data_IF_556269397368
#
_entry.id   IF_556269397368
#
_cell.length_a   1.000
_cell.length_b   1.000
_cell.length_c   1.000
_cell.angle_alpha   90.00
_cell.angle_beta   90.00
_cell.angle_gamma   90.00
#
_symmetry.space_group_name_H-M   'P 1'
#
loop_
_entity.id
_entity.type
_entity.pdbx_description
1 polymer ?
#
# COMPACT_ATOMS: atom_id res chain seq x y z
N UNK A 1 32.28 -16.49 -21.68
CA UNK A 1 31.66 -16.46 -20.82
C UNK A 1 30.37 -17.33 -21.98
N UNK A 2 29.76 -18.66 -21.27
CA UNK A 2 29.58 -19.39 -22.05
C UNK A 2 27.81 -19.12 -21.58
N UNK A 3 26.59 -19.68 -22.10
CA UNK A 3 25.28 -19.75 -21.90
C UNK A 3 24.91 -20.64 -20.81
N UNK A 4 25.63 -21.27 -20.56
CA UNK A 4 25.58 -22.90 -20.08
C UNK A 4 26.00 -22.16 -18.19
N UNK A 5 27.12 -20.81 -18.31
CA UNK A 5 27.22 -20.78 -17.04
C UNK A 5 26.16 -19.69 -16.47
N UNK A 6 25.36 -19.32 -17.35
CA UNK A 6 24.03 -18.63 -16.79
C UNK A 6 22.84 -19.13 -16.98
N UNK A 7 22.91 -20.30 -16.45
CA UNK A 7 21.95 -21.16 -15.91
C UNK A 7 21.63 -21.50 -14.04
N UNK A 8 21.05 -20.67 -14.17
CA UNK A 8 20.77 -20.47 -12.25
C UNK A 8 19.58 -22.04 -12.11
N UNK A 9 20.55 -22.79 -11.57
CA UNK A 9 20.27 -23.83 -11.44
C UNK A 9 19.17 -23.97 -10.31
N UNK A 10 18.23 -24.18 -9.94
CA UNK A 10 17.83 -23.93 -8.50
C UNK A 10 18.27 -25.21 -7.81
N UNK A 11 18.70 -26.12 -8.46
CA UNK A 11 19.43 -27.04 -7.66
C UNK A 11 20.69 -26.67 -7.05
N UNK A 12 21.40 -25.47 -7.07
CA UNK A 12 22.38 -24.56 -6.71
C UNK A 12 22.04 -23.52 -5.32
N UNK A 13 21.13 -23.94 -4.83
CA UNK A 13 20.91 -23.37 -3.24
C UNK A 13 21.96 -24.01 -2.12
N UNK A 14 23.06 -23.19 -2.26
CA UNK A 14 24.24 -24.00 -1.47
C UNK A 14 24.19 -23.85 -0.41
N UNK A 15 23.78 -24.70 0.11
CA UNK A 15 23.75 -24.79 1.96
C UNK A 15 24.46 -23.43 2.78
N UNK A 16 25.95 -22.70 1.85
CA UNK A 16 26.68 -21.86 2.66
C UNK A 16 26.18 -20.63 2.23
N UNK A 17 25.68 -20.65 1.52
CA UNK A 17 24.81 -19.28 0.64
C UNK A 17 23.38 -18.61 1.50
N UNK A 18 22.96 -19.73 2.05
CA UNK A 18 21.18 -20.08 3.48
C UNK A 18 22.34 -19.66 4.30
N UNK A 19 23.45 -20.17 4.82
CA UNK A 19 24.08 -20.05 6.24
C UNK A 19 24.06 -18.52 6.18
N UNK A 20 25.33 -18.19 5.52
CA UNK A 20 25.47 -16.84 5.24
C UNK A 20 24.48 -15.82 5.61
N UNK A 21 23.47 -15.81 5.13
CA UNK A 21 22.14 -14.77 5.07
C UNK A 21 21.50 -15.08 6.64
N UNK A 22 21.76 -16.32 7.00
CA UNK A 22 20.57 -16.58 8.09
C UNK A 22 21.28 -16.91 9.49
N UNK A 23 22.40 -17.22 9.68
CA UNK A 23 23.02 -17.57 10.67
C UNK A 23 23.39 -16.84 11.94
N UNK A 24 23.08 -15.55 11.76
CA UNK A 24 23.15 -14.60 13.03
C UNK A 24 21.39 -13.91 13.21
N UNK A 25 20.95 -14.51 12.74
CA UNK A 25 19.40 -13.68 12.82
C UNK A 25 18.37 -14.71 12.99
N UNK A 26 18.63 -15.99 12.98
CA UNK A 26 17.97 -17.13 13.02
C UNK A 26 18.16 -18.53 13.59
N UNK A 27 17.02 -19.21 14.25
CA UNK A 27 17.35 -20.34 15.01
C UNK A 27 16.78 -21.57 14.40
N UNK A 28 17.23 -22.71 14.60
CA UNK A 28 15.90 -24.03 13.60
C UNK A 28 15.76 -24.75 15.15
N UNK A 29 14.11 -24.34 15.21
CA UNK A 29 14.29 -25.68 16.37
C UNK A 29 13.72 -27.17 15.98
N UNK A 30 14.11 -27.94 15.57
CA UNK A 30 14.11 -29.52 14.65
C UNK A 30 12.82 -30.26 15.67
N UNK A 31 12.62 -29.81 17.07
CA UNK A 31 11.62 -30.44 17.99
C UNK A 31 10.52 -30.16 17.37
N UNK A 32 9.99 -28.74 16.86
CA UNK A 32 9.04 -28.21 16.47
C UNK A 32 8.43 -27.70 15.31
N UNK A 33 9.44 -28.05 14.45
CA UNK A 33 9.72 -27.20 13.01
C UNK A 33 9.41 -25.93 12.68
N UNK A 34 9.96 -24.77 14.15
CA UNK A 34 9.83 -23.92 13.79
C UNK A 34 10.83 -23.17 13.63
N UNK A 35 10.69 -21.90 12.89
CA UNK A 35 12.24 -20.89 12.73
C UNK A 35 11.85 -19.64 13.84
N UNK A 36 12.61 -19.94 14.57
CA UNK A 36 12.83 -18.81 16.03
C UNK A 36 13.79 -17.49 15.31
N UNK A 37 13.07 -16.35 15.49
CA UNK A 37 14.43 -14.76 15.50
C UNK A 37 15.01 -15.05 16.79
N UNK A 38 16.66 -14.57 16.21
CA UNK A 38 17.40 -14.37 17.71
C UNK A 38 16.93 -12.64 17.59
N UNK A 39 17.82 -12.32 18.89
CA UNK A 39 17.34 -10.65 18.79
C UNK A 39 18.19 -10.07 18.17
N UNK A 40 18.88 -10.20 17.08
CA UNK A 40 19.43 -9.56 15.90
C UNK A 40 18.53 -9.85 14.59
N UNK A 41 18.07 -10.46 14.32
CA UNK A 41 16.72 -11.25 13.79
C UNK A 41 15.57 -10.05 13.78
N UNK A 42 15.53 -10.14 15.31
CA UNK A 42 14.22 -8.95 15.72
C UNK A 42 14.79 -7.63 15.59
N UNK A 43 15.75 -7.21 15.70
CA UNK A 43 15.91 -5.88 15.57
C UNK A 43 16.25 -5.74 13.72
N UNK A 44 15.89 -6.19 12.85
CA UNK A 44 16.33 -6.22 11.78
C UNK A 44 14.67 -5.38 11.30
N UNK A 45 14.69 -4.56 10.09
CA UNK A 45 13.80 -3.57 9.39
C UNK A 45 12.80 -5.08 8.74
N UNK A 46 11.50 -4.46 8.35
CA UNK A 46 10.49 -5.83 8.46
C UNK A 46 10.67 -6.60 7.17
N UNK A 47 11.29 -5.88 6.30
CA UNK A 47 11.51 -6.05 4.83
C UNK A 47 12.86 -7.56 5.04
N UNK A 48 13.99 -6.97 5.74
CA UNK A 48 14.81 -8.11 6.01
C UNK A 48 14.01 -9.38 6.63
N UNK A 49 13.48 -9.44 8.07
CA UNK A 49 13.18 -9.82 8.86
C UNK A 49 12.44 -10.98 7.87
N UNK A 50 11.27 -10.41 6.97
CA UNK A 50 10.20 -11.58 6.02
C UNK A 50 11.28 -12.33 5.18
N UNK A 51 12.36 -11.69 4.72
CA UNK A 51 13.66 -12.22 3.70
C UNK A 51 14.04 -13.92 4.44
N UNK A 52 14.91 -13.00 5.56
CA UNK A 52 15.42 -13.44 6.48
C UNK A 52 14.89 -15.19 7.06
N UNK A 53 13.23 -14.74 7.06
CA UNK A 53 12.24 -16.10 7.35
C UNK A 53 12.20 -16.94 6.24
N UNK A 54 11.81 -16.33 5.04
CA UNK A 54 11.66 -16.74 4.14
C UNK A 54 12.71 -17.87 3.53
N UNK A 55 13.93 -16.80 3.74
CA UNK A 55 15.55 -17.87 2.95
C UNK A 55 15.65 -19.29 4.27
N UNK A 56 15.30 -19.38 5.37
CA UNK A 56 15.27 -19.65 6.52
C UNK A 56 14.47 -21.18 6.29
N UNK A 57 13.50 -21.37 5.99
CA UNK A 57 12.36 -21.85 5.44
C UNK A 57 12.81 -22.64 4.51
N UNK A 58 13.36 -22.30 3.32
CA UNK A 58 14.26 -22.54 2.13
C UNK A 58 15.13 -23.65 2.57
N UNK A 59 15.83 -23.49 3.88
CA UNK A 59 16.67 -24.01 4.52
C UNK A 59 16.88 -25.56 4.89
N UNK A 60 15.57 -25.66 5.12
CA UNK A 60 14.64 -26.69 6.25
C UNK A 60 15.56 -28.01 5.28
N UNK A 61 15.29 -28.38 4.22
CA UNK A 61 15.86 -29.34 3.49
C UNK A 61 17.34 -29.79 3.83
N UNK A 62 18.19 -28.76 4.63
CA UNK A 62 19.65 -29.36 4.75
C UNK A 62 19.56 -29.06 6.04
N UNK A 63 18.61 -28.72 7.09
CA UNK A 63 18.68 -29.36 8.96
C UNK A 63 17.89 -31.04 9.28
N UNK A 64 16.91 -31.20 8.00
CA UNK A 64 15.95 -32.40 8.24
C UNK A 64 15.96 -32.70 7.12
N UNK A 65 15.87 -34.56 7.88
CA UNK A 65 15.84 -35.50 6.44
C UNK A 65 14.58 -35.06 5.53
N UNK A 66 13.69 -35.19 6.58
CA UNK A 66 12.32 -35.10 6.48
C UNK A 66 11.56 -33.76 6.04
N UNK A 67 11.25 -33.29 5.04
CA UNK A 67 11.03 -31.87 5.00
C UNK A 67 9.76 -31.40 4.95
N UNK A 68 8.73 -31.18 5.83
CA UNK A 68 7.34 -30.60 5.80
C UNK A 68 7.37 -28.90 5.53
N UNK A 69 6.28 -29.09 5.28
CA UNK A 69 5.17 -28.05 4.25
C UNK A 69 5.50 -26.86 5.23
N UNK A 70 6.35 -25.62 5.36
CA UNK A 70 5.69 -24.68 6.48
C UNK A 70 5.17 -24.15 5.81
N UNK A 71 3.85 -23.01 6.54
CA UNK A 71 2.86 -22.48 5.76
C UNK A 71 3.60 -20.99 5.72
N UNK A 72 3.74 -20.39 4.54
CA UNK A 72 3.75 -19.21 4.04
C UNK A 72 2.91 -18.21 4.32
N UNK A 73 1.85 -18.71 4.66
CA UNK A 73 0.92 -17.69 4.30
C UNK A 73 1.22 -16.46 4.94
N UNK A 74 0.66 -14.90 4.71
CA UNK A 74 0.62 -13.75 5.73
C UNK A 74 -0.03 -14.14 6.69
N UNK A 75 -0.45 -14.87 7.59
CA UNK A 75 -1.06 -15.19 8.68
C UNK A 75 -0.20 -16.36 10.11
N UNK A 76 0.26 -16.82 9.37
CA UNK A 76 1.18 -17.71 9.82
C UNK A 76 2.43 -16.85 9.68
N UNK A 77 3.40 -16.35 8.98
CA UNK A 77 4.14 -15.29 9.12
C UNK A 77 4.44 -13.90 10.11
N UNK A 78 3.25 -13.57 10.11
CA UNK A 78 2.82 -12.98 11.22
C UNK A 78 3.00 -13.10 12.78
N UNK A 79 3.18 -14.45 13.06
CA UNK A 79 3.17 -14.61 13.80
C UNK A 79 5.16 -15.26 14.40
N UNK A 80 5.54 -15.92 13.41
CA UNK A 80 6.89 -16.37 13.60
C UNK A 80 7.85 -14.97 13.22
N UNK A 81 7.49 -13.63 12.28
CA UNK A 81 8.03 -12.40 12.58
C UNK A 81 7.45 -11.39 13.44
N UNK A 82 6.60 -11.67 14.43
CA UNK A 82 6.09 -11.06 15.51
C UNK A 82 5.63 -9.29 14.31
N UNK A 83 5.30 -9.11 12.94
CA UNK A 83 4.74 -7.97 12.42
C UNK A 83 3.63 -8.39 12.05
N UNK A 84 2.30 -7.30 12.45
CA UNK A 84 1.32 -7.30 12.58
C UNK A 84 1.13 -7.43 11.00
N UNK A 85 -0.54 -8.05 10.83
CA UNK A 85 -0.78 -8.22 9.30
C UNK A 85 -1.15 -7.27 9.05
N UNK A 86 -1.40 -6.32 9.15
CA UNK A 86 -1.87 -5.05 8.02
C UNK A 86 -0.39 -4.53 7.52
N UNK A 87 0.64 -5.14 8.07
CA UNK A 87 2.25 -4.19 7.87
C UNK A 87 2.73 -5.73 6.43
N UNK A 88 2.57 -6.70 7.10
CA UNK A 88 3.22 -8.00 6.38
C UNK A 88 2.87 -7.96 4.88
N UNK A 89 1.61 -7.83 4.65
CA UNK A 89 1.04 -7.60 3.14
C UNK A 89 1.83 -6.42 2.27
N UNK A 90 1.36 -5.32 2.72
CA UNK A 90 2.73 -4.32 2.02
C UNK A 90 3.95 -4.84 1.82
N UNK A 91 4.54 -5.40 2.70
CA UNK A 91 5.63 -5.93 2.44
C UNK A 91 5.99 -6.57 1.67
N UNK A 92 5.39 -7.81 1.35
CA UNK A 92 5.16 -9.21 0.40
C UNK A 92 5.10 -8.10 -0.68
N UNK A 93 4.10 -7.74 -1.30
CA UNK A 93 4.08 -6.53 -1.87
C UNK A 93 5.26 -6.21 -2.32
N UNK A 94 5.50 -5.86 -1.82
CA UNK A 94 7.00 -4.49 -2.22
C UNK A 94 8.13 -5.76 -2.61
N UNK A 95 8.21 -6.47 -1.70
CA UNK A 95 9.11 -7.68 -2.17
C UNK A 95 9.35 -8.49 -2.97
N UNK A 96 7.87 -8.68 -3.82
CA UNK A 96 7.84 -9.13 -4.74
C UNK A 96 7.89 -8.62 -6.27
N UNK A 97 7.44 -7.15 -6.06
CA UNK A 97 7.55 -6.17 -7.03
C UNK A 97 9.33 -5.72 -7.15
N UNK A 98 10.19 -6.53 -6.12
CA UNK A 98 11.46 -6.23 -6.57
C UNK A 98 11.61 -7.20 -7.06
N UNK A 99 10.90 -8.43 -7.42
CA UNK A 99 11.58 -9.52 -7.96
C UNK A 99 11.54 -10.69 -6.52
N UNK A 100 12.58 -10.16 -5.17
CA UNK A 100 13.29 -10.57 -4.43
C UNK A 100 12.58 -12.18 -3.91
N UNK A 101 10.83 -11.83 -4.05
CA UNK A 101 10.30 -13.36 -3.66
C UNK A 101 9.16 -13.36 -4.73
N UNK A 102 8.54 -14.86 -4.84
CA UNK A 102 7.58 -15.25 -5.49
C UNK A 102 6.26 -15.56 -4.65
N UNK A 103 4.99 -15.29 -5.55
CA UNK A 103 3.71 -16.13 -4.75
C UNK A 103 3.88 -16.93 -5.45
N UNK A 104 3.77 -18.23 -4.53
CA UNK A 104 3.06 -19.52 -4.70
C UNK A 104 1.95 -20.03 -4.45
N UNK A 105 0.90 -20.70 -4.76
CA UNK A 105 -0.39 -21.51 -4.55
C UNK A 105 -0.24 -21.73 -2.94
N UNK A 106 0.69 -21.85 -2.21
CA UNK A 106 1.11 -22.60 -1.20
C UNK A 106 1.63 -21.42 -0.24
N UNK A 107 1.68 -19.80 -0.64
CA UNK A 107 2.36 -18.71 0.03
C UNK A 107 3.50 -17.78 -0.62
N UNK A 108 4.24 -17.81 -0.27
CA UNK A 108 5.55 -16.89 -0.66
C UNK A 108 6.73 -17.46 -0.50
N UNK A 109 7.65 -17.82 -1.99
CA UNK A 109 9.00 -18.56 -1.26
C UNK A 109 10.27 -17.11 -1.71
N UNK A 110 11.40 -17.21 -1.49
CA UNK A 110 12.11 -16.55 -1.94
C UNK A 110 12.84 -16.85 -3.55
N UNK A 111 13.23 -16.04 -4.37
CA UNK A 111 13.83 -16.33 -5.74
C UNK A 111 15.28 -16.51 -5.63
N UNK A 112 15.54 -17.85 -5.74
CA UNK A 112 17.22 -18.51 -5.60
C UNK A 112 17.84 -17.43 -6.26
N UNK A 113 17.62 -17.49 -7.63
CA UNK A 113 18.28 -15.88 -8.24
C UNK A 113 18.78 -14.80 -7.78
N UNK A 114 18.52 -14.14 -6.70
CA UNK A 114 18.51 -12.79 -6.37
C UNK A 114 19.00 -13.16 -4.61
N UNK A 115 19.69 -14.51 -4.35
CA UNK A 115 20.69 -14.14 -3.30
C UNK A 115 21.34 -12.87 -2.88
N UNK A 116 22.26 -12.69 -3.93
CA UNK A 116 23.08 -11.14 -3.98
C UNK A 116 22.48 -10.71 -3.28
N UNK A 117 21.35 -10.26 -4.24
CA UNK A 117 20.26 -8.77 -3.59
C UNK A 117 19.41 -8.95 -2.02
N UNK A 118 19.10 -10.26 -1.74
CA UNK A 118 18.50 -10.54 -0.60
C UNK A 118 19.66 -10.32 0.33
N UNK A 119 21.19 -10.70 0.49
CA UNK A 119 21.97 -10.50 1.01
C UNK A 119 21.83 -9.33 1.52
N UNK A 120 22.67 -8.38 0.50
CA UNK A 120 22.55 -6.71 0.40
C UNK A 120 21.35 -6.01 1.60
N UNK A 121 20.04 -6.51 1.07
CA UNK A 121 18.79 -5.57 1.82
C UNK A 121 18.82 -6.52 3.23
N UNK A 122 19.45 -7.44 3.76
CA UNK A 122 19.38 -8.14 5.53
C UNK A 122 20.56 -6.90 5.84
N UNK A 123 21.85 -6.57 4.91
CA UNK A 123 22.80 -6.10 5.56
C UNK A 123 21.95 -4.66 5.57
N UNK A 124 21.28 -4.22 5.55
CA UNK A 124 20.34 -2.70 5.08
C UNK A 124 20.81 -1.93 4.60
N UNK A 125 21.07 -2.68 3.48
CA UNK A 125 21.12 -1.77 2.19
C UNK A 125 19.72 -1.52 1.24
N UNK A 126 19.17 -0.34 0.93
CA UNK A 126 18.15 -0.55 0.78
C UNK A 126 17.61 -1.16 -0.71
N UNK A 127 16.75 -2.42 -0.70
CA UNK A 127 16.36 -3.02 -2.37
C UNK A 127 16.27 -1.52 -2.89
N UNK A 128 16.82 -2.39 -4.07
CA UNK A 128 16.67 -1.18 -5.41
C UNK A 128 15.66 -1.60 -5.97
N UNK A 129 15.06 -0.17 -5.58
CA UNK A 129 13.34 0.04 -6.10
C UNK A 129 13.62 -0.24 -7.69
N UNK A 130 13.46 -0.57 -8.25
CA UNK A 130 13.21 -0.50 -9.68
C UNK A 130 12.85 1.11 -9.93
N UNK A 131 13.43 1.81 -10.80
CA UNK A 131 13.39 3.35 -11.09
C UNK A 131 11.56 3.20 -11.54
N UNK A 132 10.73 3.50 -10.55
CA UNK A 132 9.51 3.45 -11.46
C UNK A 132 9.55 4.73 -11.88
N UNK A 133 8.94 4.71 -13.62
CA UNK A 133 8.78 5.72 -14.44
C UNK A 133 8.54 7.01 -13.74
N UNK A 134 9.66 7.80 -13.49
CA UNK A 134 9.56 9.12 -13.52
C UNK A 134 8.66 9.91 -14.36
N UNK A 135 7.27 10.49 -13.97
CA UNK A 135 6.85 11.03 -15.05
C UNK A 135 6.94 12.54 -14.96
N UNK A 136 7.84 12.36 -16.15
CA UNK A 136 8.61 13.45 -16.85
C UNK A 136 7.70 15.22 -16.75
N UNK A 137 7.72 15.71 -15.54
CA UNK A 137 7.01 16.87 -15.55
C UNK A 137 7.23 17.78 -16.40
N UNK A 138 7.15 17.83 -18.00
CA UNK A 138 7.53 18.98 -19.13
C UNK A 138 7.21 20.14 -18.63
N UNK A 139 8.54 21.02 -18.28
CA UNK A 139 8.30 22.34 -17.94
C UNK A 139 8.18 22.98 -19.04
N UNK A 140 6.78 23.51 -19.15
CA UNK A 140 6.41 25.15 -20.28
C UNK A 140 7.29 26.30 -19.41
N UNK A 141 8.42 26.90 -19.48
CA UNK A 141 8.85 27.95 -19.58
C UNK A 141 8.14 28.84 -20.52
N UNK A 142 7.39 29.87 -20.33
CA UNK A 142 7.70 31.40 -20.03
C UNK A 142 6.90 31.97 -21.39
N UNK A 143 6.04 33.19 -20.96
CA UNK A 143 6.30 34.84 -21.62
C UNK A 143 5.17 35.35 -20.26
N UNK A 144 5.24 36.10 -19.48
CA UNK A 144 6.11 36.92 -19.32
C UNK A 144 5.29 38.31 -19.91
N UNK A 145 4.52 39.13 -18.68
CA UNK A 145 4.48 40.35 -18.74
C UNK A 145 3.43 41.28 -17.78
N UNK A 146 3.83 42.40 -16.49
CA UNK A 146 3.25 43.06 -15.79
C UNK A 146 3.03 43.13 -14.43
N UNK A 147 4.03 43.28 -13.87
CA UNK A 147 3.87 44.36 -12.64
C UNK A 147 2.94 44.96 -12.21
N UNK A 148 2.44 44.72 -10.59
CA UNK A 148 2.09 45.74 -10.07
C UNK A 148 1.76 45.94 -8.46
N UNK A 149 3.25 46.38 -7.97
CA UNK A 149 3.11 47.17 -6.06
C UNK A 149 2.63 45.97 -5.17
N UNK A 150 3.64 45.85 -3.98
CA UNK A 150 3.41 45.42 -2.69
C UNK A 150 2.71 46.71 -1.88
N UNK A 151 2.14 46.14 -0.77
CA UNK A 151 2.56 45.86 0.77
C UNK A 151 1.99 45.17 1.20
N UNK A 152 2.21 44.86 2.68
CA UNK A 152 2.71 44.25 3.36
C UNK A 152 2.00 43.06 4.79
N UNK A 153 2.82 42.14 4.89
CA UNK A 153 2.56 41.31 6.22
C UNK A 153 1.50 40.35 6.50
N UNK A 154 2.21 38.99 7.08
CA UNK A 154 1.62 38.15 8.03
C UNK A 154 0.72 36.68 7.53
N UNK A 155 1.16 35.93 8.36
CA UNK A 155 2.04 34.81 8.33
C UNK A 155 1.96 33.52 7.98
N UNK A 156 3.13 32.33 8.22
CA UNK A 156 3.09 31.11 8.42
C UNK A 156 1.76 30.74 8.54
N UNK A 157 1.17 29.83 7.54
CA UNK A 157 0.30 28.83 7.82
C UNK A 157 0.87 27.40 6.86
N UNK A 158 0.86 26.56 7.26
CA UNK A 158 1.70 25.37 6.54
C UNK A 158 0.57 24.56 5.62
N UNK A 159 1.72 24.92 4.19
CA UNK A 159 1.01 24.57 2.90
C UNK A 159 0.43 22.90 2.94
N UNK A 160 -0.08 22.50 3.03
CA UNK A 160 -0.34 21.19 2.66
C UNK A 160 -0.40 20.78 1.46
N UNK A 161 0.54 20.20 0.83
CA UNK A 161 0.54 19.85 -0.28
C UNK A 161 -0.67 18.91 -1.20
N UNK A 162 -1.89 19.81 -1.16
CA UNK A 162 -3.16 19.22 -1.96
C UNK A 162 -2.59 18.76 -3.44
N UNK A 163 -2.41 17.12 -2.90
CA UNK A 163 -2.48 16.72 -4.32
C UNK A 163 -3.42 16.77 -5.02
N UNK A 164 -3.86 17.80 -6.27
CA UNK A 164 -4.77 18.13 -7.55
C UNK A 164 -4.87 16.58 -8.31
N UNK A 165 -5.97 15.71 -7.73
CA UNK A 165 -6.40 14.78 -8.20
C UNK A 165 -7.52 15.40 -9.72
N UNK A 166 -6.16 15.34 -10.88
CA UNK A 166 -7.34 15.01 -12.40
C UNK A 166 -8.61 14.03 -12.41
N UNK A 167 -9.53 15.24 -12.46
CA UNK A 167 -10.94 14.59 -12.29
C UNK A 167 -11.41 15.90 -12.03
N UNK A 168 -13.22 16.32 -12.35
CA UNK A 168 -13.76 16.69 -12.35
C UNK A 168 -14.39 16.52 -10.50
N UNK A 169 -13.53 17.94 -10.14
CA UNK A 169 -14.29 17.93 -8.76
C UNK A 169 -15.49 17.43 -8.01
N UNK A 170 -15.72 16.32 -7.14
CA UNK A 170 -17.40 16.00 -6.88
C UNK A 170 -17.62 16.90 -6.12
N UNK A 171 -16.90 17.83 -5.25
CA UNK A 171 -17.47 18.92 -5.01
C UNK A 171 -17.71 20.20 -5.64
N UNK A 172 -16.95 20.44 -6.89
CA UNK A 172 -17.96 21.28 -7.83
C UNK A 172 -19.03 20.99 -8.72
N UNK A 173 -19.02 19.33 -8.57
CA UNK A 173 -20.47 18.74 -9.23
C UNK A 173 -21.26 18.41 -8.64
N UNK A 174 -20.81 18.83 -6.75
CA UNK A 174 -22.19 18.69 -5.74
C UNK A 174 -22.94 20.36 -5.54
N UNK A 175 -21.92 21.18 -5.96
CA UNK A 175 -21.87 22.81 -6.06
C UNK A 175 -23.01 22.67 -7.26
N UNK A 176 -23.21 22.94 -8.65
CA UNK A 176 -23.89 22.11 -9.50
C UNK A 176 -25.19 22.05 -9.05
N UNK A 177 -25.26 20.29 -8.30
CA UNK A 177 -26.77 20.12 -8.05
C UNK A 177 -27.58 21.22 -7.34
N UNK A 178 -26.90 22.03 -5.80
CA UNK A 178 -27.23 22.83 -4.82
C UNK A 178 -27.56 24.11 -6.18
N UNK A 179 -26.90 24.29 -6.80
CA UNK A 179 -27.41 25.22 -7.93
C UNK A 179 -28.62 25.35 -8.73
N UNK A 180 -28.61 23.89 -9.30
CA UNK A 180 -29.26 23.33 -10.24
C UNK A 180 -31.13 23.23 -9.27
N UNK A 181 -30.99 22.85 -8.35
CA UNK A 181 -31.93 22.88 -7.79
C UNK A 181 -32.56 21.47 -6.98
N UNK A 182 -31.47 20.62 -7.40
CA UNK A 182 -31.49 19.28 -7.44
C UNK A 182 -31.98 18.80 -5.68
N UNK A 183 -31.65 19.70 -4.21
CA UNK A 183 -31.89 19.01 -3.16
C UNK A 183 -33.40 20.10 -2.86
N UNK A 184 -33.95 20.21 -3.95
CA UNK A 184 -35.58 21.49 -3.34
C UNK A 184 -36.04 20.43 -2.57
N UNK A 185 -36.48 19.09 -3.19
CA UNK A 185 -37.04 18.08 -2.40
C UNK A 185 -36.07 17.38 -1.43
N UNK A 186 -36.28 16.45 -0.71
CA UNK A 186 -35.51 15.34 0.35
C UNK A 186 -35.06 14.40 -0.50
N UNK A 187 -33.73 14.60 -0.65
CA UNK A 187 -32.35 13.32 -1.67
C UNK A 187 -31.56 13.00 -0.58
N UNK A 188 -31.91 11.44 -0.54
CA UNK A 188 -30.76 10.93 0.20
C UNK A 188 -29.55 11.06 -0.50
N UNK A 189 -28.36 10.25 0.19
CA UNK A 189 -27.27 9.68 -0.52
C UNK A 189 -26.83 9.10 -1.53
N UNK A 190 -28.28 7.84 -1.70
CA UNK A 190 -28.17 6.94 -2.73
C UNK A 190 -28.32 7.88 -4.00
N UNK A 191 -29.66 8.44 -3.67
CA UNK A 191 -30.06 9.69 -5.29
C UNK A 191 -29.16 10.46 -5.34
N UNK A 192 -28.30 10.96 -4.44
CA UNK A 192 -27.38 11.97 -4.93
C UNK A 192 -26.10 11.14 -5.92
N UNK A 193 -25.60 9.99 -5.45
CA UNK A 193 -24.75 8.85 -6.29
C UNK A 193 -25.09 8.80 -7.81
N UNK A 194 -26.82 8.69 -7.79
CA UNK A 194 -27.05 7.87 -8.54
C UNK A 194 -27.04 9.39 -10.00
N UNK A 195 -27.36 10.68 -9.05
CA UNK A 195 -27.51 11.84 -10.33
C UNK A 195 -26.28 11.92 -10.77
N UNK A 196 -25.00 11.96 -9.96
CA UNK A 196 -23.55 12.21 -9.81
C UNK A 196 -23.40 11.08 -11.04
N UNK A 197 -23.82 9.43 -10.95
CA UNK A 197 -23.28 9.07 -12.13
C UNK A 197 -24.19 9.29 -13.45
N UNK A 198 -24.94 9.59 -13.38
CA UNK A 198 -25.79 10.03 -14.47
C UNK A 198 -25.39 11.04 -15.28
N UNK A 199 -24.37 12.36 -14.31
CA UNK A 199 -23.42 12.93 -15.18
C UNK A 199 -22.08 12.31 -15.63
N UNK A 200 -21.94 11.75 -15.36
CA UNK A 200 -20.55 10.54 -15.86
C UNK A 200 -19.63 10.91 -14.80
N UNK A 201 -20.32 11.15 -13.46
CA UNK A 201 -19.36 11.66 -12.46
C UNK A 201 -19.28 10.11 -11.64
N UNK A 202 -17.93 9.26 -11.57
CA UNK A 202 -17.90 8.11 -10.65
C UNK A 202 -18.14 8.10 -9.37
N UNK A 203 -18.74 8.55 -8.49
CA UNK A 203 -18.44 8.41 -6.86
C UNK A 203 -19.12 7.58 -6.00
N UNK A 204 -18.19 6.93 -5.01
CA UNK A 204 -18.57 5.84 -4.17
C UNK A 204 -19.14 6.69 -2.48
N UNK A 205 -20.30 6.49 -2.26
CA UNK A 205 -21.37 6.66 -1.32
C UNK A 205 -20.69 7.49 -0.13
N UNK A 206 -19.29 6.62 -0.20
CA UNK A 206 -18.84 6.81 1.25
C UNK A 206 -17.86 7.90 1.09
N UNK A 207 -17.36 8.66 -0.11
CA UNK A 207 -16.51 9.58 -0.30
C UNK A 207 -17.69 10.75 -0.31
N UNK A 208 -19.17 10.73 -0.17
CA UNK A 208 -19.82 11.94 -0.50
C UNK A 208 -20.16 12.13 0.93
N UNK A 209 -19.98 11.58 2.04
CA UNK A 209 -20.40 12.06 3.18
C UNK A 209 -19.71 12.83 4.13
N UNK A 210 -17.85 13.55 3.70
CA UNK A 210 -17.47 14.47 3.70
C UNK A 210 -18.11 15.64 3.23
N UNK A 211 -18.16 15.68 1.51
CA UNK A 211 -18.18 17.09 1.06
C UNK A 211 -20.01 17.23 1.41
N UNK A 212 -20.61 16.51 1.67
CA UNK A 212 -21.81 16.88 1.69
C UNK A 212 -22.45 17.67 2.89
N UNK A 213 -21.41 17.09 3.91
CA UNK A 213 -21.43 17.71 5.52
C UNK A 213 -20.96 18.84 5.78
N UNK A 214 -19.84 19.31 4.70
CA UNK A 214 -19.82 20.85 5.06
C UNK A 214 -20.24 21.28 3.97
N UNK A 215 -21.45 20.72 2.87
CA UNK A 215 -22.32 22.02 2.78
C UNK A 215 -23.47 22.28 3.55
N UNK A 216 -23.49 21.29 4.65
CA UNK A 216 -24.53 21.14 5.95
C UNK A 216 -24.13 22.50 6.75
N UNK A 217 -22.82 22.36 6.69
CA UNK A 217 -22.01 23.46 7.94
C UNK A 217 -21.80 24.42 7.14
N UNK A 218 -21.99 24.64 5.65
CA UNK A 218 -21.80 26.12 5.52
C UNK A 218 -23.47 26.57 5.26
N UNK A 219 -24.17 26.12 5.76
CA UNK A 219 -25.93 26.25 5.88
C UNK A 219 -26.73 26.40 4.17
N UNK A 220 -26.13 25.56 3.63
CA UNK A 220 -26.49 25.39 2.41
C UNK A 220 -27.61 24.18 1.80
N UNK A 221 -27.36 22.79 3.07
CA UNK A 221 -27.91 21.88 2.81
C UNK A 221 -28.42 22.02 4.86
N UNK A 222 -29.94 20.94 4.28
CA UNK A 222 -30.31 20.96 5.86
C UNK A 222 -30.45 19.64 5.86
N UNK A 223 -30.06 18.67 7.06
CA UNK A 223 -30.00 17.12 7.13
C UNK A 223 -31.22 17.07 7.88
N UNK A 224 -32.03 15.77 7.75
CA UNK A 224 -33.45 15.10 8.99
C UNK A 224 -32.92 13.72 8.48
N UNK A 225 -33.27 12.99 9.53
CA UNK A 225 -32.70 11.73 9.38
C UNK A 225 -34.53 11.30 9.16
N UNK A 226 -34.36 9.89 8.12
CA UNK A 226 -36.05 9.06 7.57
C UNK A 226 -35.34 7.99 7.97
N UNK A 227 -36.59 7.11 8.33
CA UNK A 227 -36.18 6.17 8.19
C UNK A 227 -36.82 5.24 6.85
N UNK A 228 -35.74 4.57 5.98
CA UNK A 228 -35.91 3.71 4.50
C UNK A 228 -36.16 2.77 4.91
N UNK A 229 -36.51 1.39 4.71
CA UNK A 229 -36.33 -0.06 4.83
C UNK A 229 -36.02 0.02 6.20
N UNK A 230 -36.04 0.12 6.70
CA UNK A 230 -35.59 -0.33 8.47
C UNK A 230 -34.76 0.29 8.89
N UNK A 231 -34.31 0.92 8.13
CA UNK A 231 -32.52 1.66 8.43
C UNK A 231 -32.71 3.20 8.63
N UNK A 232 -32.36 3.77 9.36
CA UNK A 232 -32.38 5.69 9.87
C UNK A 232 -31.10 5.92 8.73
N UNK A 233 -31.39 6.52 7.42
CA UNK A 233 -30.65 7.19 6.67
C UNK A 233 -30.77 8.68 6.63
N UNK A 234 -29.88 9.45 6.17
CA UNK A 234 -30.31 11.07 6.16
C UNK A 234 -30.57 11.34 5.44
N UNK A 235 -31.58 12.18 4.64
CA UNK A 235 -32.17 13.37 3.97
C UNK A 235 -31.48 14.32 3.96
N UNK A 236 -31.44 15.17 2.92
CA UNK A 236 -30.66 16.39 2.52
C UNK A 236 -31.43 17.25 1.70
N UNK A 237 -31.75 18.74 2.37
CA UNK A 237 -32.74 19.22 1.02
C UNK A 237 -32.01 20.83 0.98
N UNK A 238 -31.99 21.91 0.42
CA UNK A 238 -31.43 23.12 0.62
C UNK A 238 -31.78 23.79 1.43
N UNK A 239 -31.59 24.70 2.25
CA UNK A 239 -31.71 25.51 3.14
C UNK A 239 -32.29 26.66 3.02
#
# INVERSE_FOLDING_TARGET
MALKDLVADRSKLTEAAIEEIVRDYVRYDPGTYEVVLTPAGLALGNDAKVLVLLVAIAGWKYVVDEVQAVDTKPSAMEQMTGIVGGTLRPVLKKLKDAHLVVATGEGYAVRVANFDAISRVVAGEKAIARPTPRKTKRASSEEDFRTTERPPSSPETGATKKRRRAGVPIVSSLHRLVDSGFFVEERTLGKVVSRLHEMAITAKTTSLSGPIADLVRAGKLTRKKVTEGGKDIWSYRSG
#
